data_IF_415819094439
#
_entry.id   IF_415819094439
#
_cell.length_a   1.000
_cell.length_b   1.000
_cell.length_c   1.000
_cell.angle_alpha   90.00
_cell.angle_beta   90.00
_cell.angle_gamma   90.00
#
_symmetry.space_group_name_H-M   'P 1'
#
loop_
_entity.id
_entity.type
_entity.pdbx_description
1 polymer ?
#
# COMPACT_ATOMS: atom_id res chain seq x y z
N UNK A 1 2.41 -31.56 17.96
CA UNK A 1 3.22 -30.58 19.36
C UNK A 1 3.12 -29.06 18.61
N UNK A 2 2.37 -28.36 19.26
CA UNK A 2 2.19 -27.02 18.94
C UNK A 2 1.68 -26.22 20.14
N UNK A 3 3.04 -26.06 20.67
CA UNK A 3 3.01 -24.78 22.08
C UNK A 3 2.25 -23.60 21.40
N UNK A 4 1.19 -23.55 21.99
CA UNK A 4 0.68 -21.78 21.98
C UNK A 4 2.06 -20.35 22.14
N UNK A 5 2.04 -20.58 21.09
CA UNK A 5 3.12 -18.97 21.10
C UNK A 5 2.07 -17.85 21.72
N UNK A 6 1.88 -18.42 23.61
CA UNK A 6 1.47 -17.03 24.60
C UNK A 6 2.04 -16.03 24.45
N UNK A 7 2.73 -15.20 23.53
CA UNK A 7 3.02 -13.97 23.75
C UNK A 7 2.51 -13.27 25.40
N UNK A 8 3.32 -13.25 25.76
CA UNK A 8 3.20 -12.74 27.93
C UNK A 8 3.35 -11.38 27.84
N UNK A 9 1.88 -10.35 27.10
CA UNK A 9 2.24 -8.77 26.58
C UNK A 9 3.31 -8.30 28.18
N UNK A 10 4.08 -7.91 27.85
CA UNK A 10 4.60 -7.72 29.38
C UNK A 10 4.50 -5.31 29.79
N UNK A 11 3.32 -5.55 28.11
CA UNK A 11 3.43 -3.52 28.72
C UNK A 11 1.83 -3.66 29.41
N UNK A 12 1.97 -2.81 30.73
CA UNK A 12 0.29 -2.22 31.28
C UNK A 12 -0.78 -1.97 30.43
N UNK A 13 -1.71 -2.59 31.17
CA UNK A 13 -2.75 -2.24 30.44
C UNK A 13 -3.34 -0.55 30.08
N UNK A 14 -2.24 0.59 30.62
CA UNK A 14 -2.67 1.91 30.33
C UNK A 14 -2.03 2.36 28.75
N UNK A 15 -0.91 1.43 29.01
CA UNK A 15 0.42 1.80 27.65
C UNK A 15 -0.10 1.14 26.50
N UNK A 16 -1.00 -0.13 26.76
CA UNK A 16 -1.76 -0.68 25.60
C UNK A 16 -3.05 -0.05 25.20
N UNK A 17 -3.50 0.64 25.70
CA UNK A 17 -4.45 1.76 25.70
C UNK A 17 -4.25 2.74 24.64
N UNK A 18 -3.13 3.53 25.21
CA UNK A 18 -2.55 4.26 24.22
C UNK A 18 -1.83 4.39 23.03
N UNK A 19 -0.88 3.07 23.23
CA UNK A 19 -0.31 2.21 21.91
C UNK A 19 -1.85 2.05 20.86
N UNK A 20 -2.90 1.65 20.95
CA UNK A 20 -4.17 1.63 20.36
C UNK A 20 -4.64 2.46 20.03
N UNK A 21 -4.73 3.70 20.31
CA UNK A 21 -5.14 4.69 20.47
C UNK A 21 -4.14 5.59 19.01
N UNK A 22 -3.29 5.62 19.38
CA UNK A 22 -1.98 6.29 18.08
C UNK A 22 -1.90 5.55 17.35
N UNK A 23 -2.01 4.08 17.16
CA UNK A 23 -2.12 3.28 15.98
C UNK A 23 -3.99 3.55 15.17
N UNK A 24 -4.60 3.80 15.98
CA UNK A 24 -6.02 4.17 15.26
C UNK A 24 -5.83 5.71 14.57
N UNK A 25 -5.14 6.42 15.23
CA UNK A 25 -4.77 7.85 14.73
C UNK A 25 -4.14 7.57 13.72
N UNK A 26 -3.08 6.67 13.27
CA UNK A 26 -2.58 6.83 12.20
C UNK A 26 -3.37 6.20 11.17
N UNK A 27 -3.92 5.26 11.45
CA UNK A 27 -4.67 4.26 10.14
C UNK A 27 -5.87 5.69 9.71
N UNK A 28 -6.25 6.69 10.89
CA UNK A 28 -7.16 7.41 10.57
C UNK A 28 -6.99 8.64 9.26
N UNK A 29 -5.40 8.99 10.11
CA UNK A 29 -4.90 10.01 9.01
C UNK A 29 -4.66 9.77 7.53
N UNK A 30 -4.05 8.39 7.30
CA UNK A 30 -3.47 7.50 6.19
C UNK A 30 -5.07 7.41 5.35
N UNK A 31 -6.29 7.01 6.37
CA UNK A 31 -7.13 6.75 5.54
C UNK A 31 -8.11 7.37 5.07
N UNK A 32 -8.13 8.70 5.54
CA UNK A 32 -8.49 9.78 5.30
C UNK A 32 -8.45 10.28 3.63
N UNK A 33 -6.84 10.58 2.90
CA UNK A 33 -6.34 10.57 1.84
C UNK A 33 -6.97 9.79 0.51
N UNK A 34 -6.62 7.99 1.66
CA UNK A 34 -6.89 6.96 0.51
C UNK A 34 -8.56 6.95 0.10
N UNK A 35 -9.70 7.38 1.13
CA UNK A 35 -10.96 7.49 0.86
C UNK A 35 -11.17 8.35 0.15
N UNK A 36 -10.43 9.63 0.03
CA UNK A 36 -10.71 10.96 -0.75
C UNK A 36 -10.27 10.22 -2.07
N UNK A 37 -8.88 9.51 -2.54
CA UNK A 37 -8.56 9.22 -4.00
C UNK A 37 -9.55 8.55 -4.22
N UNK A 38 -10.04 7.80 -3.66
CA UNK A 38 -11.76 6.78 -4.05
C UNK A 38 -12.65 7.33 -4.83
N UNK A 39 -13.07 8.18 -3.60
CA UNK A 39 -14.51 8.93 -4.19
C UNK A 39 -14.45 10.17 -4.90
N UNK A 40 -13.30 10.59 -5.46
CA UNK A 40 -12.91 11.20 -6.79
C UNK A 40 -12.97 10.42 -8.11
N UNK A 41 -12.03 9.54 -7.94
CA UNK A 41 -11.88 8.48 -8.93
C UNK A 41 -13.48 8.02 -9.47
N UNK A 42 -14.50 8.15 -8.68
CA UNK A 42 -15.80 7.85 -9.25
C UNK A 42 -16.85 8.76 -8.77
N UNK A 43 -15.83 10.15 -9.54
CA UNK A 43 -17.09 11.86 -9.36
C UNK A 43 -16.86 11.89 -10.74
N UNK A 44 -17.67 12.42 -11.23
CA UNK A 44 -17.43 13.60 -12.66
C UNK A 44 -16.41 14.45 -12.89
N UNK A 45 -16.11 14.38 -14.15
CA UNK A 45 -14.69 15.08 -14.25
C UNK A 45 -14.95 16.92 -13.48
N UNK A 46 -15.93 17.48 -13.82
CA UNK A 46 -16.42 18.70 -13.33
C UNK A 46 -15.88 19.09 -11.49
N UNK A 47 -16.18 17.34 -11.27
CA UNK A 47 -16.20 17.44 -9.39
C UNK A 47 -15.12 16.71 -8.78
N UNK A 48 -13.92 15.97 -9.74
CA UNK A 48 -12.72 16.05 -9.73
C UNK A 48 -11.89 16.88 -9.72
N UNK A 49 -11.92 18.22 -10.48
CA UNK A 49 -11.46 18.70 -11.19
C UNK A 49 -11.61 20.25 -9.54
N UNK A 50 -12.54 19.96 -8.88
CA UNK A 50 -13.08 20.45 -7.64
C UNK A 50 -12.12 20.53 -6.28
N UNK A 51 -11.49 22.11 -6.15
CA UNK A 51 -10.61 21.64 -4.37
C UNK A 51 -11.39 21.28 -3.32
N UNK A 52 -11.05 20.59 -3.28
CA UNK A 52 -11.37 20.21 -1.44
C UNK A 52 -11.74 18.50 -0.85
N UNK A 53 -11.63 17.85 0.33
CA UNK A 53 -11.70 16.54 0.49
C UNK A 53 -13.15 15.73 0.44
N UNK A 54 -13.49 14.95 -0.96
CA UNK A 54 -14.59 14.78 -1.27
C UNK A 54 -14.19 12.84 -0.27
N UNK A 55 -15.52 12.87 0.65
CA UNK A 55 -15.33 11.36 1.67
C UNK A 55 -16.47 10.39 0.69
N UNK A 56 -17.19 10.81 -0.28
CA UNK A 56 -18.41 10.13 -0.68
C UNK A 56 -18.39 10.34 -2.49
N UNK A 57 -18.66 9.71 -3.52
CA UNK A 57 -18.52 10.57 -4.79
C UNK A 57 -20.48 10.53 -4.88
N UNK A 58 -20.65 11.80 -5.35
CA UNK A 58 -22.12 12.57 -5.50
C UNK A 58 -22.01 13.55 -6.65
N UNK A 59 -22.07 13.05 -8.15
CA UNK A 59 -23.04 11.37 -8.32
C UNK A 59 -22.11 10.33 -8.86
N UNK A 60 -22.08 9.42 -8.05
CA UNK A 60 -21.21 8.53 -8.84
C UNK A 60 -21.06 7.93 -10.08
N UNK A 61 -19.88 7.96 -10.84
CA UNK A 61 -19.82 7.54 -12.07
C UNK A 61 -18.68 6.79 -12.70
N UNK A 62 -18.56 6.47 -13.34
CA UNK A 62 -17.60 5.13 -14.33
C UNK A 62 -17.00 6.16 -15.27
N UNK A 63 -17.22 7.70 -15.73
CA UNK A 63 -17.00 8.37 -17.50
C UNK A 63 -15.26 8.44 -17.34
N UNK A 64 -14.38 8.71 -15.97
CA UNK A 64 -13.41 8.93 -15.37
C UNK A 64 -12.71 7.62 -16.14
N UNK A 65 -12.93 6.46 -15.59
CA UNK A 65 -12.16 5.46 -16.37
C UNK A 65 -12.23 4.78 -17.85
N UNK A 66 -13.40 4.91 -18.45
CA UNK A 66 -13.87 4.51 -19.72
C UNK A 66 -13.17 5.76 -20.68
N UNK A 67 -12.79 7.02 -19.84
CA UNK A 67 -12.36 8.41 -20.84
C UNK A 67 -10.61 8.37 -20.85
N UNK A 68 -10.06 7.44 -19.57
CA UNK A 68 -9.01 7.24 -19.26
C UNK A 68 -8.34 6.40 -20.17
N UNK A 69 -9.41 4.72 -20.39
CA UNK A 69 -8.72 3.69 -20.75
C UNK A 69 -9.53 3.46 -22.56
N UNK A 70 -9.73 4.56 -22.96
CA UNK A 70 -10.10 5.15 -24.69
C UNK A 70 -9.03 6.42 -24.94
N UNK A 71 -8.87 6.90 -24.42
CA UNK A 71 -7.88 8.45 -24.46
C UNK A 71 -6.79 8.60 -24.30
N UNK A 72 -6.27 7.89 -23.08
CA UNK A 72 -4.95 8.35 -22.22
C UNK A 72 -4.12 6.91 -22.52
N UNK A 73 -4.30 5.98 -23.11
CA UNK A 73 -3.86 4.80 -23.92
C UNK A 73 -2.93 4.22 -22.47
N UNK A 74 -3.93 4.21 -21.25
CA UNK A 74 -3.26 3.53 -20.00
C UNK A 74 -2.81 2.15 -19.70
N UNK A 75 -3.29 1.47 -20.82
CA UNK A 75 -2.25 0.34 -20.98
C UNK A 75 -1.30 0.21 -21.02
N UNK A 76 -0.31 0.82 -22.20
CA UNK A 76 1.16 1.15 -22.39
C UNK A 76 2.16 1.11 -20.51
N UNK A 77 1.66 2.67 -20.26
CA UNK A 77 2.40 2.74 -18.52
C UNK A 77 1.75 1.52 -18.18
N UNK A 78 1.00 1.01 -17.93
CA UNK A 78 0.39 -0.09 -16.33
C UNK A 78 1.48 -1.22 -17.50
N UNK A 79 1.39 -2.00 -18.49
CA UNK A 79 2.41 -2.90 -18.79
C UNK A 79 4.09 -2.38 -18.15
N UNK A 80 4.43 -1.28 -18.56
CA UNK A 80 5.65 -1.09 -18.21
C UNK A 80 6.05 -0.92 -16.88
N UNK A 81 5.00 -0.15 -15.83
CA UNK A 81 5.12 -0.23 -14.70
C UNK A 81 5.65 -1.34 -13.99
N UNK A 82 4.29 -2.43 -14.85
CA UNK A 82 4.05 -3.76 -14.26
C UNK A 82 5.47 -4.88 -14.70
N UNK A 83 6.19 -4.86 -15.50
CA UNK A 83 7.36 -5.47 -15.89
C UNK A 83 8.56 -5.15 -15.43
N UNK A 84 8.46 -3.85 -15.05
CA UNK A 84 9.48 -3.11 -14.19
C UNK A 84 9.97 -3.52 -12.85
N UNK A 85 8.59 -3.33 -12.36
CA UNK A 85 8.19 -4.11 -10.81
C UNK A 85 8.61 -5.57 -10.54
N UNK A 86 8.25 -6.14 -11.55
CA UNK A 86 8.07 -7.38 -12.01
C UNK A 86 9.44 -7.93 -11.60
N UNK A 87 10.13 -7.67 -12.83
CA UNK A 87 11.87 -8.28 -13.28
C UNK A 87 12.71 -7.56 -12.07
N UNK A 88 12.73 -6.41 -11.77
CA UNK A 88 13.57 -5.62 -10.60
C UNK A 88 13.24 -6.18 -9.34
N UNK A 89 11.73 -6.61 -8.61
CA UNK A 89 11.34 -7.38 -7.50
C UNK A 89 12.14 -8.69 -8.05
N UNK A 90 12.12 -9.37 -8.92
CA UNK A 90 12.83 -11.08 -9.22
C UNK A 90 14.18 -11.11 -9.22
N UNK A 91 14.79 -10.22 -9.91
CA UNK A 91 16.12 -9.98 -10.12
C UNK A 91 16.70 -9.50 -8.83
N UNK A 92 16.13 -8.78 -7.53
CA UNK A 92 16.42 -7.92 -6.46
C UNK A 92 16.56 -9.03 -5.23
N UNK A 93 15.19 -9.80 -5.40
CA UNK A 93 15.50 -11.00 -4.82
C UNK A 93 16.01 -12.47 -4.98
N UNK A 94 16.35 -12.55 -6.26
CA UNK A 94 17.18 -13.88 -6.31
C UNK A 94 19.04 -13.07 -6.24
N UNK A 95 18.97 -11.73 -6.56
CA UNK A 95 20.74 -11.17 -6.29
C UNK A 95 20.79 -10.89 -4.65
N UNK A 96 19.75 -10.89 -3.81
CA UNK A 96 19.79 -10.35 -2.35
C UNK A 96 19.75 -12.07 -1.47
N UNK A 97 19.58 -13.24 -1.91
CA UNK A 97 19.06 -14.17 -1.32
C UNK A 97 20.86 -14.74 -1.94
N UNK A 98 20.92 -14.86 -3.09
CA UNK A 98 22.53 -15.27 -2.77
C UNK A 98 23.91 -14.68 -2.43
N UNK A 99 23.49 -13.28 -1.72
CA UNK A 99 24.47 -12.74 -1.08
C UNK A 99 24.35 -13.21 0.28
N UNK A 100 23.02 -12.86 0.45
CA UNK A 100 22.29 -13.47 2.28
C UNK A 100 23.14 -15.27 2.26
N UNK A 101 22.99 -15.95 1.69
CA UNK A 101 22.87 -17.12 1.63
C UNK A 101 24.95 -17.33 1.89
N UNK A 102 26.08 -16.78 1.11
CA UNK A 102 27.02 -16.38 1.44
C UNK A 102 27.22 -15.86 2.51
N UNK A 103 26.94 -15.14 3.20
CA UNK A 103 26.95 -13.97 4.51
C UNK A 103 26.34 -14.75 5.71
N UNK A 104 25.32 -15.85 5.19
CA UNK A 104 24.96 -16.60 6.01
C UNK A 104 25.98 -17.86 6.81
N UNK A 105 26.91 -17.91 6.20
CA UNK A 105 28.06 -18.85 6.66
C UNK A 105 29.19 -18.55 7.82
N UNK A 106 28.67 -19.85 8.67
CA UNK A 106 29.20 -18.97 9.71
C UNK A 106 30.91 -19.09 9.88
N UNK A 107 31.68 -19.87 8.97
CA UNK A 107 32.87 -20.07 8.76
C UNK A 107 33.62 -18.94 7.53
N UNK A 108 32.74 -17.88 7.13
CA UNK A 108 33.22 -17.15 5.91
C UNK A 108 34.41 -16.69 6.63
N UNK A 109 36.14 -16.46 6.11
CA UNK A 109 36.64 -15.77 6.46
C UNK A 109 36.40 -14.74 6.30
N UNK A 110 37.20 -13.42 7.26
CA UNK A 110 37.35 -12.07 6.97
C UNK A 110 37.74 -11.26 5.94
#
# INVERSE_FOLDING_TARGET
>A
MRSRLRFHDPLPRPIRLINALILVVVVILMGIPMVNVLAVSFSTVAKSDSPGLVLFPAPPTLEGYRFIWKNANLAQPFYNTLFVSVTGTALHVLMTALAAYILAQPNLPF
#
